data_IF_645084568541
#
_entry.id   IF_645084568541
#
_cell.length_a   1.000
_cell.length_b   1.000
_cell.length_c   1.000
_cell.angle_alpha   90.00
_cell.angle_beta   90.00
_cell.angle_gamma   90.00
#
_symmetry.space_group_name_H-M   'P 1'
#
loop_
_entity.id
_entity.type
_entity.pdbx_description
1 polymer ?
#
# COMPACT_ATOMS: atom_id res chain seq x y z
N UNK A 1 7.57 17.48 12.18
CA UNK A 1 5.77 16.93 11.51
C UNK A 1 6.11 16.94 9.69
N UNK A 2 5.65 15.85 9.67
CA UNK A 2 5.27 15.32 8.34
C UNK A 2 3.68 15.21 8.19
N UNK A 3 2.75 15.77 7.71
CA UNK A 3 1.37 15.61 8.23
C UNK A 3 1.01 14.67 6.93
N UNK A 4 1.30 15.04 5.85
CA UNK A 4 0.22 14.07 4.73
C UNK A 4 1.75 13.86 3.52
N UNK A 5 1.47 12.77 2.85
CA UNK A 5 2.45 12.44 1.98
C UNK A 5 2.19 13.78 0.74
N UNK A 6 3.26 13.52 -0.30
CA UNK A 6 3.13 14.50 -0.73
C UNK A 6 2.33 13.96 -2.26
N UNK A 7 2.07 14.59 -3.11
CA UNK A 7 1.73 14.00 -4.58
C UNK A 7 2.79 13.03 -5.25
N UNK A 8 3.78 13.43 -4.80
CA UNK A 8 5.27 12.40 -5.98
C UNK A 8 5.63 11.55 -4.77
N UNK A 9 5.47 11.70 -3.44
CA UNK A 9 5.41 10.42 -2.76
C UNK A 9 4.33 9.51 -3.20
N UNK A 10 3.14 9.66 -3.14
CA UNK A 10 2.32 8.82 -3.50
C UNK A 10 2.07 8.15 -4.64
N UNK A 11 2.99 8.81 -6.16
CA UNK A 11 3.02 8.56 -7.18
C UNK A 11 3.82 7.28 -7.05
N UNK A 12 4.89 7.45 -6.33
CA UNK A 12 6.29 6.39 -5.83
C UNK A 12 5.54 5.53 -5.54
N UNK A 13 4.48 5.54 -4.10
CA UNK A 13 4.20 4.40 -3.56
C UNK A 13 3.32 3.43 -4.22
N UNK A 14 2.84 4.48 -5.44
CA UNK A 14 1.28 3.69 -6.46
C UNK A 14 2.30 2.66 -7.53
N UNK A 15 3.75 3.44 -8.38
CA UNK A 15 4.52 2.51 -9.11
C UNK A 15 5.27 1.15 -7.92
N UNK A 16 5.58 1.00 -6.85
CA UNK A 16 5.74 0.24 -6.24
C UNK A 16 4.94 -0.44 -5.67
N UNK A 17 3.73 -0.34 -5.54
CA UNK A 17 2.57 -1.05 -4.98
C UNK A 17 2.40 -1.52 -6.21
N UNK A 18 2.10 -1.32 -7.52
CA UNK A 18 1.80 -2.12 -8.49
C UNK A 18 2.98 -3.35 -8.95
N UNK A 19 4.21 -2.96 -8.76
CA UNK A 19 5.37 -3.37 -8.77
C UNK A 19 5.29 -5.28 -8.43
N UNK A 20 4.88 -4.30 -6.99
CA UNK A 20 5.53 -5.38 -5.60
C UNK A 20 4.51 -6.27 -5.34
N UNK A 21 3.58 -5.46 -4.84
CA UNK A 21 2.42 -5.95 -4.16
C UNK A 21 1.58 -6.51 -4.73
N UNK A 22 0.89 -6.08 -5.93
CA UNK A 22 0.12 -6.49 -6.85
C UNK A 22 0.21 -7.91 -7.32
N UNK A 23 1.72 -8.62 -7.19
CA UNK A 23 1.82 -9.66 -7.84
C UNK A 23 1.66 -10.84 -6.51
N UNK A 24 1.95 -10.41 -5.66
CA UNK A 24 1.54 -11.09 -3.86
C UNK A 24 -0.09 -11.41 -4.37
N UNK A 25 -0.54 -10.19 -4.15
CA UNK A 25 -2.21 -10.24 -3.99
C UNK A 25 -2.78 -11.16 -5.01
N UNK A 26 -2.64 -10.57 -6.27
CA UNK A 26 -3.03 -11.84 -7.19
C UNK A 26 -2.87 -13.01 -6.74
N UNK A 27 -2.12 -13.57 -6.28
CA UNK A 27 -1.40 -15.07 -5.85
C UNK A 27 -2.13 -15.23 -4.75
N UNK A 28 -3.08 -14.60 -3.62
CA UNK A 28 -4.02 -15.03 -2.86
C UNK A 28 -5.21 -14.21 -3.25
N UNK A 29 -5.59 -14.20 -4.52
CA UNK A 29 -7.29 -14.04 -4.69
C UNK A 29 -7.41 -12.41 -4.10
N UNK A 30 -6.50 -11.69 -3.90
CA UNK A 30 -6.90 -10.86 -2.71
C UNK A 30 -8.04 -9.43 -3.69
N UNK A 31 -9.12 -9.41 -3.18
CA UNK A 31 -10.26 -8.28 -3.58
C UNK A 31 -10.08 -6.95 -2.95
N UNK A 32 -9.76 -6.51 -1.88
CA UNK A 32 -9.83 -5.97 -1.26
C UNK A 32 -8.69 -5.68 0.07
N UNK A 33 -8.45 -5.13 0.28
CA UNK A 33 -7.65 -4.61 1.90
C UNK A 33 -6.83 -3.43 2.29
N UNK A 34 -6.04 -3.54 3.28
CA UNK A 34 -5.17 -2.52 4.03
C UNK A 34 -3.77 -3.25 4.03
N UNK A 35 -2.60 -2.38 3.56
CA UNK A 35 -1.12 -2.99 4.17
C UNK A 35 -0.43 -1.77 3.93
N UNK A 36 0.72 -2.20 4.81
CA UNK A 36 1.64 -0.99 5.06
C UNK A 36 2.65 -0.57 4.13
N UNK A 37 2.83 1.03 3.68
CA UNK A 37 3.84 1.02 2.85
C UNK A 37 5.26 0.87 3.14
N UNK A 38 5.21 0.33 3.84
CA UNK A 38 7.33 -0.25 4.64
C UNK A 38 7.54 -0.92 3.68
N UNK A 39 6.54 -1.36 2.52
CA UNK A 39 7.20 -1.67 1.07
C UNK A 39 8.09 -0.84 -0.03
N UNK A 40 7.92 0.35 0.41
CA UNK A 40 8.55 1.68 -0.46
C UNK A 40 9.07 2.20 0.62
N UNK A 41 9.37 2.06 1.54
CA UNK A 41 10.64 1.86 2.55
C UNK A 41 10.37 2.07 3.92
N UNK A 42 11.34 2.10 4.82
CA UNK A 42 10.46 2.09 6.58
C UNK A 42 10.30 3.79 6.81
N UNK A 43 10.46 4.23 6.26
CA UNK A 43 9.96 5.98 6.76
C UNK A 43 8.26 5.89 6.23
N UNK A 44 7.84 5.28 5.41
CA UNK A 44 6.87 4.81 5.12
C UNK A 44 5.66 3.55 5.57
N UNK A 45 6.13 3.35 6.73
CA UNK A 45 5.77 2.22 7.67
C UNK A 45 4.60 2.26 8.41
N UNK A 46 4.54 3.19 8.69
CA UNK A 46 3.05 3.83 9.34
C UNK A 46 2.07 4.90 8.45
N UNK A 47 2.12 4.64 6.86
CA UNK A 47 1.04 4.64 6.10
C UNK A 47 0.80 3.69 5.76
N UNK A 48 -0.45 3.59 5.87
CA UNK A 48 -1.64 2.55 5.00
C UNK A 48 -2.18 2.80 4.19
N UNK A 49 -2.11 1.92 2.92
CA UNK A 49 -2.40 2.06 1.23
C UNK A 49 -4.26 0.92 1.97
N UNK A 50 -5.19 1.66 1.65
CA UNK A 50 -6.37 0.88 1.45
C UNK A 50 -6.50 0.30 -0.38
N UNK A 51 -6.52 -0.80 -0.54
CA UNK A 51 -6.47 -1.34 -2.17
C UNK A 51 -7.90 -1.95 -2.66
N UNK A 52 -8.19 -1.83 -3.36
CA UNK A 52 -9.22 -2.52 -4.46
C UNK A 52 -8.94 -3.72 -5.52
N UNK A 53 -9.19 -4.70 -6.06
CA UNK A 53 -9.23 -5.15 -7.34
C UNK A 53 -10.51 -4.22 -7.95
N UNK A 54 -9.91 -4.64 -8.90
CA UNK A 54 -10.98 -3.75 -10.54
C UNK A 54 -10.91 -4.77 -11.33
N UNK A 55 -11.77 -5.71 -11.31
CA UNK A 55 -10.98 -7.54 -12.31
C UNK A 55 -10.04 -7.79 -12.40
N UNK A 56 -8.81 -7.48 -13.09
CA UNK A 56 -7.43 -7.90 -13.36
C UNK A 56 -6.50 -7.11 -12.56
N UNK A 57 -7.09 -5.79 -12.33
CA UNK A 57 -6.18 -4.41 -12.17
C UNK A 57 -6.42 -4.32 -10.53
N UNK A 58 -5.27 -3.41 -10.21
CA UNK A 58 -5.42 -3.39 -8.28
C UNK A 58 -5.31 -1.49 -8.43
N UNK A 59 -6.04 -0.77 -7.51
CA UNK A 59 -5.82 -0.02 -6.90
C UNK A 59 -5.90 0.71 -5.98
N UNK A 60 -4.94 1.37 -5.58
CA UNK A 60 -4.70 2.75 -4.19
C UNK A 60 -6.36 3.52 -4.00
N UNK A 61 -6.79 3.16 -2.81
CA UNK A 61 -8.37 4.10 -3.01
C UNK A 61 -8.03 5.03 -2.31
N UNK A 62 -7.10 4.99 -0.75
CA UNK A 62 -6.78 5.86 0.27
C UNK A 62 -5.47 5.62 0.86
N UNK A 63 -4.97 6.81 1.36
CA UNK A 63 -3.99 6.93 2.06
C UNK A 63 -4.18 6.75 3.46
N UNK A 64 -4.00 6.28 4.40
CA UNK A 64 -4.28 6.86 5.89
C UNK A 64 -3.21 6.24 7.23
N UNK A 65 -2.78 7.46 7.62
CA UNK A 65 -1.74 7.16 8.78
C UNK A 65 -2.14 6.69 9.78
N UNK A 66 -1.56 5.71 10.35
CA UNK A 66 -2.03 4.67 11.55
C UNK A 66 -0.56 4.97 12.23
N UNK A 67 -0.82 5.21 13.77
CA UNK A 67 0.38 5.49 14.39
C UNK A 67 1.12 4.09 14.98
N UNK A 68 0.54 3.10 14.99
CA UNK A 68 0.74 2.02 15.44
C UNK A 68 1.46 0.69 14.56
N UNK A 69 0.56 1.24 13.06
CA UNK A 69 1.52 0.34 11.97
C UNK A 69 0.47 -0.53 11.79
N UNK A 70 -0.61 -0.87 12.24
CA UNK A 70 -1.18 -2.20 11.95
C UNK A 70 -1.16 -3.15 10.93
N UNK A 71 -0.41 -2.68 9.61
CA UNK A 71 -0.70 -3.55 8.57
C UNK A 71 -0.33 -4.84 8.25
N UNK A 72 -0.68 -5.53 7.41
CA UNK A 72 -1.21 -6.95 6.84
C UNK A 72 1.09 -7.24 6.29
N UNK A 73 1.35 -7.48 6.87
CA UNK A 73 2.83 -7.87 5.99
C UNK A 73 2.66 -8.83 5.03
N UNK A 74 3.12 -8.42 3.60
CA UNK A 74 3.04 -9.72 2.75
C UNK A 74 4.02 -10.41 2.28
N UNK A 75 5.03 -10.31 3.14
CA UNK A 75 6.48 -11.03 2.61
C UNK A 75 6.04 -12.18 3.13
N UNK A 76 5.61 -13.28 2.64
CA UNK A 76 5.49 -14.85 2.08
C UNK A 76 6.26 -15.56 1.84
#
# INVERSE_FOLDING_TARGET
>A
MKKALTDEEKGDIQELFLEQMVPKLRKLDARLGTISCEFAGPQYAKWMIQFRSRGEEFEIVDFEWDEEGSGIDLDL
#
